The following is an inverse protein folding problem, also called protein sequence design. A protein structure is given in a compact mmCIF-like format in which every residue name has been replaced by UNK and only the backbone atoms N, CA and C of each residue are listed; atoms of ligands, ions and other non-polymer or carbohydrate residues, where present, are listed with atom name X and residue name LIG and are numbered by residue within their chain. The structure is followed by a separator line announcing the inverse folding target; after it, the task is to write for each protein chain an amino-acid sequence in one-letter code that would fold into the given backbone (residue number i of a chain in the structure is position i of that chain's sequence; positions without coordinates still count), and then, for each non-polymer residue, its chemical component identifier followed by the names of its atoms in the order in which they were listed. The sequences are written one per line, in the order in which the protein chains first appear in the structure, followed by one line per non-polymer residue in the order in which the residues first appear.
data_IF_359348131605
#
_entry.id   IF_359348131605
#
_cell.length_a   1.000
_cell.length_b   1.000
_cell.length_c   1.000
_cell.angle_alpha   90.00
_cell.angle_beta   90.00
_cell.angle_gamma   90.00
#
_symmetry.space_group_name_H-M   'P 1'
#
loop_
_entity.id
_entity.type
_entity.pdbx_description
1 polymer ?
#
# COMPACT_ATOMS: atom_id res chain seq x y z
N UNK A 1 8.38 -5.67 12.74
CA UNK A 1 7.29 -4.47 12.96
C UNK A 1 5.94 -4.83 12.06
N UNK A 2 4.73 -4.94 11.99
CA UNK A 2 3.81 -4.99 11.41
C UNK A 2 3.27 -3.16 11.22
N UNK A 3 2.67 -2.96 9.65
CA UNK A 3 2.40 -2.05 9.13
C UNK A 3 0.66 -2.30 9.12
N UNK A 4 -0.20 -1.05 8.97
CA UNK A 4 -0.98 -0.87 8.41
C UNK A 4 -1.45 0.36 7.94
N UNK A 5 -2.24 0.55 6.14
CA UNK A 5 -2.52 1.50 5.69
C UNK A 5 -3.90 1.29 5.12
N UNK A 6 -4.98 2.38 5.04
CA UNK A 6 -5.52 2.43 4.03
C UNK A 6 -5.85 3.58 3.42
N UNK A 7 -5.93 3.02 1.74
CA UNK A 7 -5.35 3.93 0.65
C UNK A 7 -7.31 4.33 0.11
N UNK A 8 -6.87 5.55 -0.55
CA UNK A 8 -8.30 6.17 -0.51
C UNK A 8 -7.70 6.59 -1.78
N UNK A 9 -9.13 6.23 -2.91
CA UNK A 9 -8.99 6.60 -4.41
C UNK A 9 -10.11 7.37 -4.40
N UNK A 10 -9.31 8.94 -4.85
CA UNK A 10 -10.39 9.79 -4.98
C UNK A 10 -10.65 10.38 -6.06
N UNK A 11 -10.06 9.75 -7.38
CA UNK A 11 -10.46 10.11 -8.72
C UNK A 11 -12.28 9.17 -8.84
N UNK A 12 -12.93 10.13 -9.16
CA UNK A 12 -14.24 9.51 -9.08
C UNK A 12 -14.09 8.70 -10.48
N UNK A 13 -13.06 8.33 -11.51
CA UNK A 13 -13.05 7.68 -12.92
C UNK A 13 -12.43 6.34 -12.04
N UNK A 14 -12.33 6.19 -11.07
CA UNK A 14 -11.22 4.76 -10.88
C UNK A 14 -11.68 4.65 -9.22
N UNK A 15 -11.43 3.06 -9.16
CA UNK A 15 -12.34 2.70 -8.32
C UNK A 15 -11.10 2.03 -7.16
N UNK A 16 -11.55 1.01 -6.06
CA UNK A 16 -10.63 0.19 -5.47
C UNK A 16 -10.05 -0.88 -6.10
N UNK A 17 -10.83 -1.56 -7.16
CA UNK A 17 -10.33 -2.62 -7.85
C UNK A 17 -9.02 -2.13 -8.59
N UNK A 18 -9.02 -0.77 -9.35
CA UNK A 18 -7.48 0.00 -9.81
C UNK A 18 -6.42 -0.06 -9.21
N UNK A 19 -6.56 0.13 -7.63
CA UNK A 19 -5.39 0.19 -6.75
C UNK A 19 -5.38 -1.59 -6.40
N UNK A 20 -6.26 -2.14 -6.23
CA UNK A 20 -5.94 -3.84 -6.28
C UNK A 20 -5.13 -4.51 -7.51
N UNK A 21 -5.77 -4.06 -8.63
CA UNK A 21 -5.01 -4.53 -9.48
C UNK A 21 -3.40 -3.87 -9.60
N UNK A 22 -2.90 -2.64 -9.29
CA UNK A 22 -1.71 -1.66 -9.37
C UNK A 22 -0.80 -2.64 -8.48
N UNK A 23 -1.19 -2.87 -7.33
CA UNK A 23 -0.81 -3.33 -6.20
C UNK A 23 -0.21 -4.88 -6.44
N UNK A 24 -1.25 -5.27 -6.67
CA UNK A 24 -0.75 -7.32 -7.24
C UNK A 24 0.40 -7.13 -8.32
N UNK A 25 0.16 -6.17 -9.21
CA UNK A 25 1.77 -6.28 -9.84
C UNK A 25 3.12 -5.62 -9.54
N UNK A 26 2.45 -4.60 -8.36
CA UNK A 26 3.85 -4.25 -7.98
C UNK A 26 4.62 -4.95 -6.09
N UNK A 27 3.86 -6.26 -6.09
CA UNK A 27 4.00 -7.00 -5.14
C UNK A 27 5.24 -8.13 -5.31
N UNK A 28 6.06 -7.86 -6.47
CA UNK A 28 7.40 -8.18 -6.58
C UNK A 28 8.51 -7.49 -6.01
N UNK A 29 8.48 -6.56 -5.87
CA UNK A 29 9.05 -5.67 -5.18
C UNK A 29 8.53 -5.44 -3.58
N UNK A 30 7.64 -5.40 -3.08
CA UNK A 30 7.69 -5.25 -2.11
C UNK A 30 8.07 -6.93 -0.93
N UNK A 31 7.16 -7.71 -2.03
CA UNK A 31 7.97 -9.54 -1.37
C UNK A 31 9.54 -9.51 -1.19
N UNK A 32 10.40 -8.79 -1.89
CA UNK A 32 11.41 -9.08 -1.34
C UNK A 32 11.24 -8.28 0.29
N UNK A 33 11.24 -7.92 0.78
CA UNK A 33 11.34 -7.19 2.34
C UNK A 33 9.87 -7.23 3.00
N UNK A 34 8.68 -7.59 2.62
CA UNK A 34 7.64 -7.87 3.63
C UNK A 34 7.17 -8.92 3.84
N UNK A 35 6.31 -9.52 4.49
CA UNK A 35 5.78 -10.71 4.86
C UNK A 35 4.31 -10.69 5.20
N UNK A 36 3.46 -12.06 5.34
CA UNK A 36 2.40 -12.11 6.00
C UNK A 36 1.55 -10.77 5.40
N UNK A 37 1.45 -10.57 4.32
CA UNK A 37 0.57 -9.14 3.37
C UNK A 37 -0.66 -10.19 3.66
N UNK A 38 -1.51 -9.10 3.99
CA UNK A 38 -3.07 -8.81 3.82
C UNK A 38 -3.15 -7.76 3.02
N UNK A 39 -4.16 -7.60 1.79
CA UNK A 39 -4.95 -6.42 1.91
C UNK A 39 -6.26 -6.92 0.61
N UNK A 40 -7.24 -6.06 0.96
CA UNK A 40 -8.41 -6.34 0.17
C UNK A 40 -9.35 -4.80 0.43
N UNK A 41 -10.11 -4.80 -0.77
CA UNK A 41 -11.21 -3.39 -1.03
C UNK A 41 -11.62 -3.24 0.53
N UNK A 42 -11.71 -2.32 1.01
CA UNK A 42 -12.93 -1.88 1.97
C UNK A 42 -14.72 -1.51 1.33
N UNK A 43 -14.49 -0.56 0.77
CA UNK A 43 -15.69 -0.38 -0.43
C UNK A 43 -14.89 0.14 -1.74
N UNK A 44 -15.74 0.87 -2.82
CA UNK A 44 -15.44 1.11 -3.92
C UNK A 44 -14.40 1.79 -3.75
N UNK A 45 -14.03 2.86 -2.79
CA UNK A 45 -13.42 3.98 -2.69
C UNK A 45 -12.05 3.59 -2.01
N UNK A 46 -11.94 2.85 -0.85
CA UNK A 46 -11.33 2.76 0.14
C UNK A 46 -10.59 1.33 -0.38
N UNK A 47 -9.15 0.69 0.42
CA UNK A 47 -8.28 -0.35 0.44
C UNK A 47 -7.92 -0.53 1.75
N UNK A 48 -7.48 -1.50 2.06
CA UNK A 48 -6.38 -1.79 3.33
C UNK A 48 -5.29 -2.68 3.01
N UNK A 49 -3.82 -2.53 3.59
CA UNK A 49 -3.46 -3.29 3.56
C UNK A 49 -2.19 -3.89 4.84
N UNK A 50 -1.82 -4.58 5.37
CA UNK A 50 -1.61 -5.17 6.25
C UNK A 50 0.28 -5.51 6.08
N UNK A 51 1.35 -5.63 6.43
CA UNK A 51 2.29 -6.40 6.49
C UNK A 51 3.20 -6.21 7.42
N UNK A 52 4.01 -7.16 7.59
CA UNK A 52 5.43 -7.59 8.66
C UNK A 52 6.50 -6.83 7.59
N UNK A 53 7.49 -6.19 8.31
CA UNK A 53 8.74 -6.12 7.81
C UNK A 53 9.75 -5.60 8.86
N UNK A 54 11.18 -5.68 8.61
CA UNK A 54 12.16 -5.51 9.78
C UNK A 54 12.11 -4.09 9.88
N UNK A 55 12.53 -3.74 10.76
CA UNK A 55 12.73 -1.79 10.97
C UNK A 55 13.80 -1.84 10.27
N UNK A 56 14.38 -1.85 9.75
CA UNK A 56 15.59 -1.80 8.77
C UNK A 56 15.05 -1.42 7.58
N UNK A 57 14.35 -2.32 7.11
CA UNK A 57 13.65 -2.25 5.68
C UNK A 57 12.66 -1.07 5.53
N UNK A 58 12.84 -0.30 6.07
CA UNK A 58 11.47 0.90 6.02
C UNK A 58 11.86 1.67 4.86
N UNK A 59 13.19 2.14 4.87
CA UNK A 59 13.90 2.86 3.57
C UNK A 59 13.49 2.13 2.66
N UNK A 60 13.27 1.21 2.46
CA UNK A 60 12.73 0.25 1.04
C UNK A 60 11.54 0.65 0.48
N UNK A 61 10.46 0.91 1.95
CA UNK A 61 9.46 0.90 1.44
C UNK A 61 9.11 2.47 0.95
N UNK A 62 9.87 3.58 1.63
CA UNK A 62 10.27 4.91 0.68
C UNK A 62 10.43 4.73 -0.55
N UNK A 63 11.47 3.62 -0.58
CA UNK A 63 11.85 3.75 -2.28
C UNK A 63 10.96 3.03 -3.00
N UNK A 64 10.26 1.87 -2.55
CA UNK A 64 8.72 1.39 -3.26
C UNK A 64 8.25 2.60 -4.20
N UNK A 65 7.63 3.54 -2.90
CA UNK A 65 6.32 4.40 -2.90
C UNK A 65 7.08 5.69 -4.09
N UNK A 66 8.51 5.65 -4.14
CA UNK A 66 8.50 6.80 -5.24
C UNK A 66 9.36 5.85 -6.30
N UNK A 67 8.80 4.77 -6.85
CA UNK A 67 9.14 4.23 -8.28
C UNK A 67 8.29 5.24 -9.06
N UNK A 68 8.79 4.97 -9.96
CA UNK A 68 7.76 6.12 -11.29
C UNK A 68 6.31 5.58 -11.31
N UNK A 69 6.36 4.07 -11.51
CA UNK A 69 5.00 3.41 -11.72
C UNK A 69 4.17 3.90 -10.65
N UNK A 70 4.60 3.78 -9.24
CA UNK A 70 4.30 3.97 -7.87
C UNK A 70 3.32 5.42 -8.57
N UNK A 71 4.03 6.56 -8.19
CA UNK A 71 3.80 8.21 -8.45
C UNK A 71 3.15 8.31 -9.64
N UNK A 72 3.18 7.63 -11.02
CA UNK A 72 2.16 8.29 -11.56
C UNK A 72 1.05 7.43 -11.86
N UNK A 73 0.80 6.12 -10.95
CA UNK A 73 -0.73 5.55 -10.37
C UNK A 73 -1.30 6.51 -9.44
N UNK A 74 -0.44 7.05 -7.98
CA UNK A 74 -0.69 7.63 -7.13
C UNK A 74 -1.38 9.23 -7.74
N UNK A 75 -0.68 9.52 -8.54
CA UNK A 75 -0.81 10.81 -9.10
C UNK A 75 -2.48 10.64 -9.82
N UNK A 76 -2.66 9.74 -10.89
CA UNK A 76 -3.76 9.53 -11.73
C UNK A 76 -5.15 8.61 -10.78
N UNK A 77 -4.76 8.43 -9.84
CA UNK A 77 -5.81 7.79 -8.83
C UNK A 77 -6.19 9.40 -7.35
N UNK A 78 -5.63 9.73 -7.78
CA UNK A 78 -5.62 10.66 -6.58
C UNK A 78 -5.93 9.95 -5.47
N UNK A 79 -4.99 9.41 -4.91
CA UNK A 79 -4.40 8.28 -3.57
C UNK A 79 -4.22 9.04 -2.84
N UNK A 80 -4.44 9.55 -1.46
CA UNK A 80 -4.39 9.37 -0.23
C UNK A 80 -4.44 8.01 0.44
N UNK A 81 -3.15 8.55 1.74
CA UNK A 81 -2.95 7.26 2.85
C UNK A 81 -3.33 7.66 4.05
N UNK A 82 -3.46 6.99 4.68
CA UNK A 82 -3.33 6.53 6.45
C UNK A 82 -2.62 5.80 6.56
N UNK A 83 -1.57 5.62 7.46
CA UNK A 83 -0.36 4.74 7.65
C UNK A 83 -0.35 4.34 9.02
N UNK A 84 -0.26 3.32 9.60
CA UNK A 84 -0.06 3.21 11.02
C UNK A 84 0.76 1.96 11.27
N UNK A 85 1.88 2.53 12.48
CA UNK A 85 2.77 1.16 12.60
C UNK A 85 1.97 0.79 14.27
N UNK A 86 1.55 -0.60 13.37
CA UNK A 86 0.62 -1.38 14.63
C UNK A 86 1.82 -2.47 15.91
N UNK A 87 2.42 -2.18 17.21
CA UNK A 87 2.97 -2.45 17.70
C UNK A 87 2.21 -3.64 18.85
N UNK A 88 2.66 -4.70 18.92
CA UNK A 88 2.43 -5.79 19.93
C UNK A 88 1.81 -5.04 21.21
N UNK A 89 0.97 -5.00 22.22
CA UNK A 89 0.59 -4.57 22.81
C UNK A 89 0.73 -5.35 24.56
N UNK A 90 1.70 -4.80 25.35
CA UNK A 90 2.25 -5.74 26.17
C UNK A 90 3.60 -6.42 26.38
#
# INVERSE_FOLDING_TARGET
MRFMAIITVNNPSMSSVDWIEHHTKMKKYTDAFTRNEMFAAINDRQCIISAEMHEADVSKMDEHVARPESVEFDTRAQITVEAFRCDPMG
#
